data_IF_139532631665
#
_entry.id   IF_139532631665
#
_cell.length_a   1.000
_cell.length_b   1.000
_cell.length_c   1.000
_cell.angle_alpha   90.00
_cell.angle_beta   90.00
_cell.angle_gamma   90.00
#
_symmetry.space_group_name_H-M   'P 1'
#
loop_
_entity.id
_entity.type
_entity.pdbx_description
1 polymer ?
#
# COMPACT_ATOMS: atom_id res chain seq x y z
N UNK A 1 -7.50 14.47 -7.24
CA UNK A 1 -8.72 13.88 -6.36
C UNK A 1 -9.07 12.55 -5.97
N UNK A 2 -8.57 11.93 -7.14
CA UNK A 2 -8.74 10.94 -6.15
C UNK A 2 -7.62 10.18 -5.56
N UNK A 3 -6.20 11.03 -5.78
CA UNK A 3 -5.51 10.70 -4.36
C UNK A 3 -5.74 11.33 -3.09
N UNK A 4 -7.00 12.41 -3.26
CA UNK A 4 -7.13 13.38 -1.85
C UNK A 4 -8.13 11.95 -1.04
N UNK A 5 -9.00 11.45 -2.04
CA UNK A 5 -10.09 10.67 -0.79
C UNK A 5 -9.54 9.55 -0.47
N UNK A 6 -8.48 8.71 -1.59
CA UNK A 6 -7.62 7.61 -1.23
C UNK A 6 -6.78 8.03 0.06
N UNK A 7 -5.69 9.12 0.47
CA UNK A 7 -4.98 9.33 1.40
C UNK A 7 -6.10 9.97 2.48
N UNK A 8 -7.08 10.39 2.48
CA UNK A 8 -8.38 11.14 3.45
C UNK A 8 -8.80 9.30 4.02
N UNK A 9 -8.74 8.27 3.77
CA UNK A 9 -9.42 6.89 3.81
C UNK A 9 -7.99 6.32 4.34
N UNK A 10 -7.05 6.58 3.72
CA UNK A 10 -5.43 6.21 4.81
C UNK A 10 -5.37 6.78 5.95
N UNK A 11 -5.68 7.88 6.01
CA UNK A 11 -5.77 9.03 7.18
C UNK A 11 -6.36 8.40 8.24
N UNK A 12 -7.54 8.13 7.50
CA UNK A 12 -8.76 7.95 9.05
C UNK A 12 -8.28 6.69 9.10
N UNK A 13 -7.71 5.77 8.65
CA UNK A 13 -7.36 4.00 8.94
C UNK A 13 -6.71 4.29 10.19
N UNK A 14 -5.55 4.84 9.51
CA UNK A 14 -4.30 5.25 10.26
C UNK A 14 -4.33 5.65 11.77
N UNK A 15 -5.10 6.61 12.18
CA UNK A 15 -5.35 7.32 13.56
C UNK A 15 -6.52 6.41 14.48
N UNK A 16 -7.23 5.42 13.45
CA UNK A 16 -8.32 4.44 14.36
C UNK A 16 -7.29 3.71 15.08
N UNK A 17 -8.30 4.23 16.14
CA UNK A 17 -7.43 3.22 17.93
C UNK A 17 -7.46 2.27 17.94
N UNK A 18 -8.59 1.61 17.41
CA UNK A 18 -9.00 -0.13 16.85
C UNK A 18 -8.69 -0.53 15.85
N UNK A 19 -7.67 -0.15 15.21
CA UNK A 19 -7.41 -0.43 13.85
C UNK A 19 -7.19 -1.74 13.17
N UNK A 20 -7.99 -2.73 11.94
CA UNK A 20 -7.41 -4.11 11.72
C UNK A 20 -5.87 -3.49 10.19
N UNK A 21 -5.41 -4.51 10.08
CA UNK A 21 -4.58 -4.68 9.16
C UNK A 21 -5.49 -4.05 7.77
N UNK A 22 -4.82 -3.16 7.01
CA UNK A 22 -5.26 -2.67 5.75
C UNK A 22 -5.05 -3.64 4.47
N UNK A 23 -6.21 -3.74 3.38
CA UNK A 23 -5.60 -4.66 1.98
C UNK A 23 -6.41 -3.76 1.14
N UNK A 24 -5.21 -2.96 0.44
CA UNK A 24 -5.93 -1.93 -0.44
C UNK A 24 -5.65 -2.95 -1.83
N UNK A 25 -7.04 -2.65 -2.58
CA UNK A 25 -7.15 -3.79 -3.29
C UNK A 25 -7.13 -2.97 -4.71
N UNK A 26 -7.53 -3.52 -6.17
CA UNK A 26 -7.84 -2.37 -7.66
C UNK A 26 -6.94 -2.97 -8.72
N UNK A 27 -7.62 -2.69 -10.05
CA UNK A 27 -6.54 -3.14 -11.24
C UNK A 27 -5.51 -2.70 -11.12
N UNK A 28 -4.42 -3.48 -11.46
CA UNK A 28 -2.90 -3.40 -12.19
C UNK A 28 -3.47 -1.51 -12.43
N UNK A 29 -1.87 -1.13 -11.91
CA UNK A 29 -1.48 0.45 -12.57
C UNK A 29 -2.33 1.56 -11.81
N UNK A 30 -3.40 1.43 -10.93
CA UNK A 30 -4.18 2.43 -10.07
C UNK A 30 -3.64 2.77 -9.29
N UNK A 31 -2.18 3.21 -9.08
CA UNK A 31 -1.56 3.58 -8.03
C UNK A 31 -1.81 3.24 -6.99
N UNK A 32 -1.75 2.14 -6.63
CA UNK A 32 -1.99 1.56 -5.17
C UNK A 32 -0.60 2.27 -3.70
N UNK A 33 0.43 1.49 -4.96
CA UNK A 33 2.17 2.18 -3.98
C UNK A 33 2.32 3.27 -3.54
N UNK A 34 2.33 4.05 -5.24
CA UNK A 34 1.94 5.23 -5.41
C UNK A 34 1.10 6.31 -3.96
N UNK A 35 0.16 5.62 -3.77
CA UNK A 35 -0.78 5.95 -2.37
C UNK A 35 -0.49 6.14 -1.12
N UNK A 36 0.50 4.63 -0.91
CA UNK A 36 0.89 4.28 0.75
C UNK A 36 2.00 5.49 0.34
N UNK A 37 2.86 5.58 -0.01
CA UNK A 37 4.37 6.25 -0.25
C UNK A 37 3.73 7.83 0.01
N UNK A 38 3.42 8.41 -0.82
CA UNK A 38 2.16 9.63 -0.63
C UNK A 38 1.79 9.93 0.75
N UNK A 39 0.77 8.98 1.18
CA UNK A 39 0.98 9.18 2.46
C UNK A 39 1.43 9.54 3.57
N UNK A 40 2.81 7.95 3.60
CA UNK A 40 3.86 7.90 4.73
C UNK A 40 4.43 9.51 4.45
N UNK A 41 4.67 9.67 3.20
CA UNK A 41 5.64 11.24 3.14
C UNK A 41 4.74 12.35 3.59
N UNK A 42 3.20 12.22 3.10
CA UNK A 42 2.84 13.57 3.88
C UNK A 42 2.50 13.24 5.51
N UNK A 43 2.40 12.48 6.33
CA UNK A 43 2.17 12.32 7.60
C UNK A 43 3.85 12.19 8.29
N UNK A 44 4.57 12.59 7.49
CA UNK A 44 6.00 12.36 7.93
C UNK A 44 6.15 10.74 8.73
N UNK A 45 5.65 9.79 7.82
CA UNK A 45 5.99 7.99 8.90
C UNK A 45 6.97 7.72 8.06
N UNK A 46 7.73 6.51 8.69
CA UNK A 46 8.70 6.36 8.28
C UNK A 46 8.37 4.77 7.78
N UNK A 47 8.09 4.55 6.54
CA UNK A 47 7.70 4.08 5.68
C UNK A 47 8.66 2.41 5.48
N UNK A 48 8.13 1.12 5.80
CA UNK A 48 9.10 -0.16 5.55
C UNK A 48 8.36 -1.22 4.71
N UNK A 49 8.90 -0.65 3.24
CA UNK A 49 8.13 -1.05 2.34
C UNK A 49 8.89 -2.47 1.68
N UNK A 50 7.97 -3.55 1.39
CA UNK A 50 8.53 -5.00 1.47
C UNK A 50 7.67 -5.17 -0.01
N UNK A 51 8.32 -5.18 -1.10
CA UNK A 51 8.38 -5.52 -2.36
C UNK A 51 7.59 -7.06 -2.37
N UNK A 52 7.02 -7.99 -2.05
CA UNK A 52 6.91 -9.30 -1.73
C UNK A 52 7.01 -9.41 -3.48
N UNK A 53 7.53 -9.04 -4.71
CA UNK A 53 8.26 -9.75 -5.67
C UNK A 53 9.60 -9.66 -5.41
N UNK A 54 10.22 -9.54 -4.46
CA UNK A 54 11.65 -9.41 -4.48
C UNK A 54 11.96 -10.66 -3.62
N UNK A 55 12.82 -11.23 -3.58
CA UNK A 55 13.47 -12.32 -2.65
C UNK A 55 14.15 -12.37 -1.70
N UNK A 56 13.59 -11.45 -0.87
CA UNK A 56 13.83 -11.50 0.85
C UNK A 56 13.68 -12.91 1.42
N UNK A 57 15.04 -12.89 2.38
CA UNK A 57 15.55 -13.99 2.93
C UNK A 57 14.70 -14.31 4.03
N UNK A 58 13.30 -13.33 4.58
CA UNK A 58 12.47 -13.95 5.85
C UNK A 58 11.60 -14.19 4.82
N UNK A 59 11.16 -14.80 3.69
CA UNK A 59 9.92 -15.02 3.35
C UNK A 59 9.73 -16.60 4.20
N UNK A 60 10.40 -17.34 4.57
CA UNK A 60 10.33 -18.87 4.66
C UNK A 60 9.64 -18.93 6.01
N UNK A 61 10.17 -17.34 7.06
CA UNK A 61 9.63 -17.21 8.03
C UNK A 61 8.22 -17.06 8.42
N UNK A 62 7.30 -16.81 7.45
CA UNK A 62 6.18 -15.96 7.00
C UNK A 62 5.23 -17.05 7.58
N UNK A 63 5.43 -18.42 6.93
CA UNK A 63 4.69 -19.87 7.41
C UNK A 63 4.84 -20.02 8.83
N UNK A 64 5.80 -19.54 9.28
CA UNK A 64 5.51 -19.69 10.59
C UNK A 64 4.21 -18.80 11.10
N UNK A 65 3.55 -18.04 10.93
CA UNK A 65 2.22 -17.42 11.16
C UNK A 65 2.77 -16.51 12.73
N UNK A 66 4.38 -16.13 12.92
CA UNK A 66 4.50 -15.50 14.27
C UNK A 66 5.24 -13.88 13.64
N UNK A 67 3.82 -12.89 14.22
CA UNK A 67 4.29 -11.69 13.89
C UNK A 67 5.84 -11.05 14.34
N UNK A 68 5.64 -11.66 15.44
CA UNK A 68 7.28 -10.69 16.40
C UNK A 68 8.27 -11.54 15.49
N UNK A 69 8.58 -12.45 15.07
CA UNK A 69 9.74 -13.43 13.99
C UNK A 69 9.69 -12.51 12.96
N UNK A 70 8.61 -12.30 12.67
CA UNK A 70 8.80 -11.82 11.14
C UNK A 70 9.08 -10.35 10.90
N UNK A 71 8.69 -8.93 12.38
CA UNK A 71 8.99 -8.17 12.44
C UNK A 71 10.50 -7.83 12.74
N UNK A 72 11.28 -8.84 13.58
CA UNK A 72 12.70 -9.33 14.18
C UNK A 72 13.18 -9.42 12.73
N UNK A 73 13.05 -10.25 11.99
CA UNK A 73 13.85 -10.99 10.40
C UNK A 73 13.54 -9.54 9.48
N UNK A 74 12.95 -8.78 10.14
CA UNK A 74 12.54 -7.57 8.32
C UNK A 74 13.75 -6.47 9.18
N UNK A 75 13.99 -6.30 10.56
CA UNK A 75 14.44 -5.46 10.75
C UNK A 75 15.83 -5.58 10.84
N UNK A 76 16.32 -7.27 10.72
CA UNK A 76 17.50 -7.40 10.62
C UNK A 76 18.08 -7.58 9.10
N UNK A 77 17.29 -7.57 8.32
CA UNK A 77 17.45 -7.70 6.78
C UNK A 77 17.70 -6.65 6.68
N UNK A 78 17.15 -5.65 6.65
CA UNK A 78 17.08 -3.88 6.80
C UNK A 78 18.11 -3.29 7.20
N UNK A 79 18.36 -3.69 8.55
CA UNK A 79 19.66 -3.11 9.07
C UNK A 79 18.80 -2.06 9.77
N UNK A 80 17.49 -1.96 10.15
CA UNK A 80 16.81 -1.49 10.87
C UNK A 80 16.09 -1.09 12.50
N UNK A 81 15.37 -0.62 12.72
CA UNK A 81 14.87 -0.26 13.90
C UNK A 81 12.93 -0.44 13.73
N UNK A 82 12.07 -0.44 13.51
CA UNK A 82 10.67 -0.47 13.28
C UNK A 82 10.22 0.22 15.00
N UNK A 83 9.77 1.57 15.25
CA UNK A 83 9.15 1.86 15.96
C UNK A 83 7.48 1.72 15.76
N UNK A 84 6.37 1.32 16.53
CA UNK A 84 5.01 0.52 16.37
C UNK A 84 4.18 2.23 16.25
N UNK A 85 4.85 3.40 16.73
CA UNK A 85 4.29 4.72 16.79
C UNK A 85 4.41 5.41 15.48
N UNK A 86 5.67 5.46 14.63
CA UNK A 86 5.84 6.32 13.49
C UNK A 86 6.29 5.65 12.61
N UNK A 87 6.20 4.28 12.60
CA UNK A 87 6.78 3.56 11.30
C UNK A 87 5.32 3.15 10.64
N UNK A 88 5.09 2.69 9.36
CA UNK A 88 4.07 1.92 8.59
C UNK A 88 5.01 1.12 7.70
N UNK A 89 4.37 -0.59 7.91
CA UNK A 89 4.90 -1.94 7.48
C UNK A 89 3.90 -1.78 6.24
N UNK A 90 4.47 -1.75 4.69
CA UNK A 90 3.58 -2.06 3.82
C UNK A 90 4.17 -3.29 2.88
N UNK A 91 3.45 -4.48 2.89
CA UNK A 91 3.49 -5.06 2.09
C UNK A 91 3.23 -4.98 0.68
N UNK A 92 4.02 -4.70 -0.40
CA UNK A 92 3.38 -4.47 -2.24
C UNK A 92 3.12 -5.81 -2.90
N UNK A 93 2.24 -5.59 -3.29
CA UNK A 93 1.88 -6.97 -4.25
C UNK A 93 1.71 -8.38 -3.61
N UNK A 94 1.16 -8.53 -2.44
CA UNK A 94 1.02 -9.84 -1.48
C UNK A 94 0.31 -10.91 -2.29
N UNK A 95 0.40 -10.67 -3.95
CA UNK A 95 -0.20 -12.39 -4.32
C UNK A 95 0.63 -13.06 -4.69
N UNK A 96 1.79 -12.28 -4.75
CA UNK A 96 3.33 -12.81 -4.70
C UNK A 96 3.98 -14.09 -3.27
N UNK A 97 3.48 -13.03 -1.99
CA UNK A 97 3.28 -14.50 -0.76
C UNK A 97 2.40 -14.82 -0.58
N UNK A 98 1.22 -14.87 -0.77
CA UNK A 98 0.16 -15.16 -0.16
C UNK A 98 -0.13 -15.40 1.01
N UNK A 99 0.75 -16.21 1.51
CA UNK A 99 0.93 -16.65 3.35
C UNK A 99 0.77 -15.20 4.28
N UNK A 100 1.38 -14.59 3.57
CA UNK A 100 1.43 -12.61 4.44
C UNK A 100 -0.64 -12.41 4.52
N UNK A 101 -0.90 -12.85 3.79
CA UNK A 101 -2.96 -12.51 4.23
C UNK A 101 -2.96 -13.46 5.54
N UNK A 102 -2.40 -14.69 5.41
CA UNK A 102 -2.66 -15.59 6.73
C UNK A 102 -2.54 -14.61 8.24
N UNK A 103 -1.27 -14.08 7.61
CA UNK A 103 -0.19 -13.63 9.00
C UNK A 103 -0.93 -12.36 9.31
N UNK A 104 -1.61 -11.54 8.63
CA UNK A 104 -2.52 -10.61 8.90
C UNK A 104 -3.20 -10.71 10.30
N UNK A 105 -3.88 -11.59 10.38
CA UNK A 105 -4.95 -12.00 11.45
C UNK A 105 -3.89 -12.16 12.70
N UNK A 106 -2.59 -12.49 12.90
CA UNK A 106 -1.69 -12.42 13.99
C UNK A 106 -1.24 -10.78 14.30
N UNK A 107 -0.82 -10.08 12.87
CA UNK A 107 -0.44 -8.73 13.57
C UNK A 107 -2.12 -8.23 13.99
N UNK A 108 -3.22 -8.38 13.71
CA UNK A 108 -4.43 -8.19 14.61
C UNK A 108 -4.60 -8.23 16.05
N UNK A 109 -4.41 -10.03 16.46
CA UNK A 109 -4.38 -10.60 17.44
C UNK A 109 -3.20 -9.76 18.44
N UNK A 110 -2.25 -10.54 18.09
CA UNK A 110 -0.63 -10.21 18.80
C UNK A 110 -0.23 -8.74 19.25
N UNK A 111 0.28 -8.03 18.08
CA UNK A 111 0.93 -7.31 18.06
C UNK A 111 -0.06 -6.10 17.35
N UNK A 112 -0.96 -5.54 17.42
CA UNK A 112 -1.73 -4.65 17.36
C UNK A 112 -1.09 -2.85 16.86
N UNK A 113 -0.37 -2.92 17.97
CA UNK A 113 0.49 -1.70 17.88
C UNK A 113 1.25 -1.00 16.51
N UNK A 114 1.49 -2.34 15.83
CA UNK A 114 2.41 -2.17 14.61
C UNK A 114 1.26 -1.84 13.08
N UNK A 115 1.08 -1.02 12.54
CA UNK A 115 0.41 -0.50 11.40
C UNK A 115 0.75 -1.41 10.44
N UNK A 116 0.15 -1.71 9.80
CA UNK A 116 0.38 -3.33 9.16
C UNK A 116 -0.75 -2.54 7.58
N UNK A 117 0.05 -2.03 6.32
CA UNK A 117 -1.30 -2.12 4.95
C UNK A 117 -0.28 -3.00 3.94
N UNK A 118 -1.40 -3.80 3.31
CA UNK A 118 -1.17 -4.72 2.30
C UNK A 118 -1.95 -4.17 0.85
N UNK A 119 -1.08 -4.52 -0.01
CA UNK A 119 -1.56 -4.37 -1.16
C UNK A 119 -1.50 -5.64 -1.98
N UNK A 120 -2.59 -6.00 -3.48
CA UNK A 120 -2.90 -6.76 -4.42
C UNK A 120 -3.73 -6.62 -4.92
N UNK A 121 -3.02 -6.66 -6.53
CA UNK A 121 -3.73 -6.33 -7.77
C UNK A 121 -4.63 -7.84 -8.31
N UNK A 122 -4.71 -8.66 -8.08
CA UNK A 122 -4.91 -10.39 -8.14
C UNK A 122 -6.31 -10.57 -7.34
N UNK A 123 -6.11 -10.21 -6.04
CA UNK A 123 -6.69 -10.11 -5.26
C UNK A 123 -8.43 -10.42 -5.31
N UNK A 124 -9.12 -9.93 -6.20
CA UNK A 124 -10.47 -10.13 -6.60
C UNK A 124 -10.57 -11.16 -6.96
N UNK A 125 -9.86 -12.59 -7.87
CA UNK A 125 -9.97 -13.11 -8.63
C UNK A 125 -9.65 -14.80 -7.98
N UNK A 126 -9.10 -14.15 -6.47
CA UNK A 126 -8.48 -15.53 -6.05
C UNK A 126 -8.53 -16.12 -4.26
N UNK A 127 -9.87 -15.13 -3.96
CA UNK A 127 -10.22 -14.94 -2.40
C UNK A 127 -11.16 -16.72 -1.66
N UNK A 128 -11.37 -17.35 -3.04
CA UNK A 128 -12.51 -18.65 -3.04
C UNK A 128 -11.09 -19.45 -2.85
N UNK A 129 -10.01 -19.92 -3.00
CA UNK A 129 -8.68 -20.40 -3.05
C UNK A 129 -8.02 -20.39 -1.40
N UNK A 130 -8.35 -21.69 -1.00
CA UNK A 130 -7.56 -22.21 0.42
C UNK A 130 -6.42 -21.06 1.03
N UNK A 131 -5.46 -21.08 -0.16
CA UNK A 131 -4.19 -20.29 0.18
C UNK A 131 -4.29 -18.75 0.35
N UNK A 132 -5.45 -18.17 -0.14
CA UNK A 132 -5.87 -16.88 0.39
C UNK A 132 -6.78 -16.16 1.38
N UNK A 133 -6.60 -17.58 2.11
CA UNK A 133 -7.73 -17.20 3.26
C UNK A 133 -7.62 -15.94 3.85
N UNK A 134 -8.53 -15.25 3.85
CA UNK A 134 -8.32 -13.52 4.58
C UNK A 134 -9.21 -13.81 5.84
N UNK A 135 -8.83 -13.23 6.43
CA UNK A 135 -9.59 -13.20 8.03
C UNK A 135 -10.54 -12.98 8.22
N UNK A 136 -11.67 -13.18 8.09
CA UNK A 136 -13.14 -12.64 8.01
C UNK A 136 -13.28 -11.57 9.29
N UNK A 137 -13.37 -10.42 9.54
CA UNK A 137 -13.92 -9.79 10.51
C UNK A 137 -12.29 -9.21 11.43
N UNK A 138 -11.17 -9.53 11.35
CA UNK A 138 -9.86 -9.12 11.37
C UNK A 138 -8.80 -8.40 10.26
N UNK A 139 -9.85 -7.99 9.18
CA UNK A 139 -9.15 -7.34 7.85
C UNK A 139 -9.94 -5.88 7.83
N UNK A 140 -9.45 -4.67 7.29
CA UNK A 140 -10.05 -3.41 6.78
C UNK A 140 -10.03 -3.86 4.87
N UNK A 141 -10.63 -3.49 4.14
CA UNK A 141 -10.61 -3.23 2.77
C UNK A 141 -10.44 -1.70 2.18
N UNK A 142 -9.99 -1.80 1.64
CA UNK A 142 -10.14 -0.54 0.61
C UNK A 142 -9.91 -1.06 -0.62
N UNK A 143 -10.86 -0.81 -1.53
CA UNK A 143 -10.69 -0.83 -2.98
C UNK A 143 -10.45 0.74 -3.58
N UNK A 144 -9.26 0.51 -4.53
CA UNK A 144 -8.74 1.87 -5.24
C UNK A 144 -9.39 1.76 -6.62
N UNK A 145 -10.19 1.89 -7.05
CA UNK A 145 -10.43 2.28 -8.45
C UNK A 145 -9.65 2.71 -10.01
N UNK A 146 -9.90 2.21 -10.86
CA UNK A 146 -8.82 2.69 -12.26
C UNK A 146 -9.15 3.91 -11.60
N UNK A 147 -8.26 5.06 -12.10
CA UNK A 147 -8.16 6.33 -12.51
C UNK A 147 -9.45 6.78 -13.46
N UNK A 148 -10.40 7.45 -12.94
CA UNK A 148 -11.32 7.87 -14.33
C UNK A 148 -10.76 8.08 -15.61
N UNK A 149 -10.96 7.45 -16.48
CA UNK A 149 -10.61 7.70 -17.75
C UNK A 149 -10.74 10.25 -18.38
N UNK A 150 -11.82 10.29 -17.73
CA UNK A 150 -12.04 11.59 -17.53
C UNK A 150 -10.88 12.54 -16.86
N UNK A 151 -10.03 11.91 -16.24
CA UNK A 151 -8.83 12.64 -15.24
C UNK A 151 -7.63 12.39 -16.17
N UNK A 152 -7.38 11.02 -16.92
CA UNK A 152 -6.23 11.12 -17.60
C UNK A 152 -6.26 12.35 -18.82
N UNK A 153 -7.30 12.23 -19.36
CA UNK A 153 -7.56 13.42 -20.50
C UNK A 153 -7.48 15.21 -19.77
N UNK A 154 -7.96 14.78 -18.82
CA UNK A 154 -7.84 16.17 -17.99
C UNK A 154 -5.92 16.08 -18.07
N UNK A 155 -5.20 15.29 -17.34
CA UNK A 155 -4.07 15.90 -17.31
C UNK A 155 -2.98 15.46 -18.25
N UNK A 156 -3.78 14.90 -19.21
CA UNK A 156 -2.58 15.12 -21.10
C UNK A 156 -3.42 16.60 -21.32
N UNK A 157 -4.80 16.85 -21.38
CA UNK A 157 -4.61 18.32 -21.98
C UNK A 157 -4.12 19.49 -20.69
N UNK A 158 -4.22 19.02 -19.60
CA UNK A 158 -3.25 20.35 -19.04
C UNK A 158 -1.43 20.02 -19.39
N UNK A 159 -1.32 19.19 -19.72
CA UNK A 159 0.41 19.14 -20.08
C UNK A 159 0.51 19.73 -21.31
N UNK A 160 -0.14 19.39 -22.65
CA UNK A 160 -0.53 20.12 -23.80
C UNK A 160 -0.79 21.26 -23.66
N UNK A 161 -1.36 21.95 -22.71
CA UNK A 161 -2.14 23.51 -21.99
C UNK A 161 -0.48 24.00 -22.21
N UNK A 162 0.24 23.08 -21.20
CA UNK A 162 1.43 24.32 -20.82
C UNK A 162 2.64 23.97 -22.13
N UNK A 163 2.79 22.92 -22.90
CA UNK A 163 3.21 23.08 -23.80
C UNK A 163 3.24 23.83 -25.00
N UNK A 164 1.65 24.39 -25.22
CA UNK A 164 1.18 25.05 -26.04
C UNK A 164 1.45 26.95 -25.74
N UNK A 165 1.59 26.62 -24.38
CA UNK A 165 1.87 28.23 -23.80
C UNK A 165 3.57 28.81 -23.80
N UNK A 166 4.07 27.55 -23.75
CA UNK A 166 5.35 27.50 -23.88
C UNK A 166 5.95 28.33 -25.76
N UNK A 167 5.48 27.16 -26.45
CA UNK A 167 4.97 27.76 -28.25
C UNK A 167 4.84 28.64 -28.26
N UNK A 168 3.62 29.32 -27.63
CA UNK A 168 2.94 30.62 -27.76
C UNK A 168 3.83 31.61 -27.41
N UNK A 169 4.72 31.49 -26.56
CA UNK A 169 5.54 32.41 -25.64
C UNK A 169 7.03 32.52 -26.93
N UNK A 170 7.40 31.81 -27.15
CA UNK A 170 8.14 31.58 -28.18
C UNK A 170 8.18 32.52 -29.41
N UNK A 171 6.73 32.43 -29.99
CA UNK A 171 6.41 33.11 -31.36
C UNK A 171 6.04 34.85 -31.06
N UNK A 172 6.20 35.43 -30.08
CA UNK A 172 5.52 36.63 -29.60
C UNK A 172 7.11 37.34 -29.47
N UNK A 173 7.94 36.92 -29.89
CA UNK A 173 9.72 37.89 -29.96
C UNK A 173 9.56 37.87 -31.60
N UNK A 174 9.83 39.30 -32.08
CA UNK A 174 9.22 39.92 -33.39
C UNK A 174 8.34 41.10 -33.02
#
# INVERSE_FOLDING_TARGET
>A
MLNREGVKTLKTWYYKKLRKPLLIRGARQVGKTTLVRMFAEMENIKLIEINCEKPWSFIPLIKSLDPVKVIEAIEFELNITINPEKSLIFFDEVQSIPSVLKLLRYFYEEVPEYKIVTTGSLLEFVLDEPEFSVPVGRLEIMYLGPFSQDKLFTIYMYILFQDIKEICKIQKVE
#
